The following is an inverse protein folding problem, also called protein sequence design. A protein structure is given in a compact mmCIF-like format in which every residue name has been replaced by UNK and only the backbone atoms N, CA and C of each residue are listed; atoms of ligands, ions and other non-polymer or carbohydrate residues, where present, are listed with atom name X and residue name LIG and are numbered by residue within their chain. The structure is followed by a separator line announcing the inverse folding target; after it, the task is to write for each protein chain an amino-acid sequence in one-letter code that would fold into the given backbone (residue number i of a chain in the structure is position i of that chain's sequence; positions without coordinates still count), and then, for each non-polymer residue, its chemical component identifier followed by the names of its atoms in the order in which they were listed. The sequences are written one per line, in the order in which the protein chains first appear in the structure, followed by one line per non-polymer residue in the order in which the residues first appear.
data_IF_887105946054
#
_entry.id   IF_887105946054
#
_cell.length_a   1.000
_cell.length_b   1.000
_cell.length_c   1.000
_cell.angle_alpha   90.00
_cell.angle_beta   90.00
_cell.angle_gamma   90.00
#
_symmetry.space_group_name_H-M   'P 1'
#
loop_
_entity.id
_entity.type
_entity.pdbx_description
1 polymer ?
#
# COMPACT_ATOMS: atom_id res chain seq x y z
N UNK A 1 -62.85 56.35 20.42
CA UNK A 1 -62.92 55.40 19.39
C UNK A 1 -61.07 55.40 19.31
N UNK A 2 -60.49 54.48 20.08
CA UNK A 2 -59.37 54.10 20.27
C UNK A 2 -58.82 53.17 18.90
N UNK A 3 -57.87 53.40 18.64
CA UNK A 3 -57.28 52.01 17.51
C UNK A 3 -56.06 51.90 18.76
N UNK A 4 -55.60 50.37 18.76
CA UNK A 4 -54.45 50.61 19.80
C UNK A 4 -54.23 49.37 18.70
N UNK A 5 -52.75 49.59 18.13
CA UNK A 5 -52.13 49.00 17.77
C UNK A 5 -51.05 47.67 18.46
N UNK A 6 -50.99 46.30 18.74
CA UNK A 6 -50.12 45.74 18.99
C UNK A 6 -49.39 45.67 17.93
N UNK A 7 -47.74 45.98 18.51
CA UNK A 7 -46.54 45.39 18.07
C UNK A 7 -46.00 44.32 18.15
N UNK A 8 -45.80 42.87 17.15
CA UNK A 8 -45.22 41.37 18.11
C UNK A 8 -43.91 41.79 17.45
N UNK A 9 -43.12 42.01 18.69
CA UNK A 9 -41.50 41.67 18.46
C UNK A 9 -41.65 40.22 18.04
N UNK A 10 -41.12 39.91 17.28
CA UNK A 10 -40.34 38.36 16.91
C UNK A 10 -38.82 38.27 17.29
N UNK A 11 -38.51 37.49 18.41
CA UNK A 11 -37.21 38.18 19.24
C UNK A 11 -36.23 36.44 17.87
N UNK A 12 -35.79 36.54 17.10
CA UNK A 12 -34.98 35.39 16.11
C UNK A 12 -33.92 34.55 17.33
N UNK A 13 -34.37 33.50 17.80
CA UNK A 13 -33.56 32.54 18.22
C UNK A 13 -32.61 32.24 17.58
N UNK A 14 -31.27 32.78 17.13
CA UNK A 14 -30.44 32.09 16.28
C UNK A 14 -29.71 30.97 17.28
N UNK A 15 -30.13 29.30 17.27
CA UNK A 15 -29.25 28.43 17.62
C UNK A 15 -28.18 28.06 17.37
N UNK A 16 -27.24 29.03 17.56
CA UNK A 16 -25.96 28.48 17.15
C UNK A 16 -25.51 26.93 17.61
N UNK A 17 -25.76 25.89 16.35
CA UNK A 17 -25.13 24.67 16.34
C UNK A 17 -23.51 24.75 16.06
N UNK A 18 -23.01 24.99 17.34
CA UNK A 18 -21.76 24.78 17.51
C UNK A 18 -21.48 23.58 17.28
N UNK A 19 -21.30 22.72 16.23
CA UNK A 19 -20.39 21.22 16.13
C UNK A 19 -19.14 21.56 16.88
N UNK A 20 -19.35 21.21 18.07
CA UNK A 20 -17.86 20.94 19.16
C UNK A 20 -17.84 19.49 18.31
N UNK A 21 -16.87 18.94 16.76
CA UNK A 21 -16.13 17.85 16.93
C UNK A 21 -15.28 17.24 17.87
N UNK A 22 -15.41 16.28 18.52
CA UNK A 22 -14.96 16.16 19.46
C UNK A 22 -13.23 15.57 19.35
N UNK A 23 -12.56 16.00 19.56
CA UNK A 23 -11.24 15.56 19.26
C UNK A 23 -11.48 13.63 18.82
N UNK A 24 -11.41 13.09 19.91
CA UNK A 24 -12.13 11.61 19.14
C UNK A 24 -12.20 11.29 17.97
N UNK A 25 -12.98 12.63 16.99
CA UNK A 25 -13.66 12.13 16.05
C UNK A 25 -12.43 11.71 14.64
N UNK A 26 -11.66 12.64 15.07
CA UNK A 26 -10.05 12.74 13.93
C UNK A 26 -9.09 11.57 14.59
N UNK A 27 -8.79 10.49 15.27
CA UNK A 27 -8.00 9.66 15.49
C UNK A 27 -8.57 8.34 14.71
N UNK A 28 -7.95 7.53 14.46
CA UNK A 28 -8.34 6.09 14.30
C UNK A 28 -8.09 5.55 14.85
N UNK A 29 -9.56 4.67 15.00
CA UNK A 29 -9.82 3.91 16.47
C UNK A 29 -8.66 3.00 16.89
N UNK A 30 -8.28 3.30 17.97
CA UNK A 30 -6.92 2.71 18.57
C UNK A 30 -7.54 0.99 19.10
N UNK A 31 -6.55 -0.14 18.15
CA UNK A 31 -6.83 -1.43 18.74
C UNK A 31 -6.21 -1.77 20.18
N UNK A 32 -6.78 -2.93 20.50
CA UNK A 32 -6.28 -3.60 21.43
C UNK A 32 -5.25 -4.17 21.10
N UNK A 33 -3.85 -4.56 21.63
CA UNK A 33 -2.99 -5.41 21.33
C UNK A 33 -2.18 -6.13 22.44
N UNK A 34 -1.56 -7.61 22.16
CA UNK A 34 -0.93 -8.05 23.07
C UNK A 34 -0.15 -9.53 22.29
N UNK A 35 1.04 -9.68 22.98
CA UNK A 35 1.89 -10.79 22.12
C UNK A 35 2.01 -11.98 23.21
N UNK A 36 1.96 -12.86 22.08
CA UNK A 36 2.22 -14.76 23.15
C UNK A 36 3.36 -14.70 23.17
N UNK A 37 3.92 -15.62 23.85
CA UNK A 37 5.23 -15.94 24.09
C UNK A 37 6.22 -16.47 23.06
N UNK A 38 5.45 -16.79 22.13
CA UNK A 38 6.09 -17.30 20.82
C UNK A 38 6.42 -16.05 20.19
N UNK A 39 6.26 -14.84 20.19
CA UNK A 39 6.56 -13.93 19.40
C UNK A 39 5.36 -13.13 18.65
N UNK A 40 4.50 -14.08 18.65
CA UNK A 40 3.12 -13.65 17.59
C UNK A 40 2.50 -12.17 18.76
N UNK A 41 2.41 -11.56 17.38
CA UNK A 41 1.75 -9.69 18.00
C UNK A 41 0.38 -10.09 17.47
N UNK A 42 -0.56 -9.79 17.78
CA UNK A 42 -1.73 -9.37 17.94
C UNK A 42 -2.60 -8.33 17.91
N UNK A 43 -3.30 -8.09 16.92
CA UNK A 43 -4.03 -6.66 16.98
C UNK A 43 -5.43 -7.17 16.97
N UNK A 44 -6.42 -6.35 17.45
CA UNK A 44 -7.86 -6.68 17.30
C UNK A 44 -8.77 -5.65 17.62
N UNK A 45 -9.67 -5.51 16.27
CA UNK A 45 -10.22 -3.90 16.11
C UNK A 45 -11.81 -4.12 16.18
N UNK A 46 -12.25 -4.01 17.55
CA UNK A 46 -13.62 -4.26 18.04
C UNK A 46 -14.50 -3.66 16.88
N UNK A 47 -15.69 -4.12 16.61
CA UNK A 47 -16.23 -3.82 15.36
C UNK A 47 -17.92 -4.28 15.65
N UNK A 48 -18.70 -4.52 15.98
CA UNK A 48 -20.01 -5.14 17.03
C UNK A 48 -20.95 -4.68 15.69
N UNK A 49 -21.10 -3.61 14.88
CA UNK A 49 -21.99 -3.51 13.71
C UNK A 49 -22.22 -4.83 13.12
N UNK A 50 -21.66 -5.42 13.09
CA UNK A 50 -22.12 -6.81 11.88
C UNK A 50 -21.64 -8.06 12.65
N UNK A 51 -22.60 -9.41 12.84
CA UNK A 51 -22.07 -10.73 13.14
C UNK A 51 -20.68 -10.94 12.39
N UNK A 52 -19.63 -10.26 11.91
CA UNK A 52 -18.29 -10.82 10.97
C UNK A 52 -17.12 -10.32 11.31
N UNK A 53 -16.21 -11.31 11.03
CA UNK A 53 -15.16 -10.96 11.36
C UNK A 53 -14.04 -10.88 10.18
N UNK A 54 -13.09 -10.03 9.90
CA UNK A 54 -11.76 -10.24 8.98
C UNK A 54 -10.70 -10.54 9.79
N UNK A 55 -10.40 -11.71 9.62
CA UNK A 55 -8.77 -12.14 10.45
C UNK A 55 -7.73 -12.59 8.69
N UNK A 56 -6.68 -11.51 9.26
CA UNK A 56 -5.11 -11.67 8.61
C UNK A 56 -4.13 -11.84 9.41
N UNK A 57 -3.88 -12.83 8.83
CA UNK A 57 -2.45 -12.98 8.81
C UNK A 57 -0.89 -12.37 8.26
N UNK A 58 -0.18 -11.24 9.30
CA UNK A 58 0.43 -11.05 8.01
C UNK A 58 2.31 -11.02 8.03
N UNK A 59 2.77 -11.90 7.58
CA UNK A 59 4.06 -11.71 7.12
C UNK A 59 5.14 -11.20 7.08
N UNK A 60 5.96 -10.95 8.01
CA UNK A 60 7.10 -9.70 7.65
C UNK A 60 8.32 -9.83 7.00
N UNK A 61 7.74 -10.53 5.95
CA UNK A 61 8.53 -10.97 4.62
C UNK A 61 7.63 -10.49 3.62
N UNK A 62 8.44 -10.46 2.07
CA UNK A 62 8.09 -9.52 1.04
C UNK A 62 9.30 -10.07 0.04
N UNK A 63 8.87 -9.72 -1.07
CA UNK A 63 9.96 -9.37 -2.36
C UNK A 63 11.70 -8.88 -1.85
N UNK A 64 11.36 -8.01 -1.25
CA UNK A 64 12.60 -6.76 -0.64
C UNK A 64 13.60 -8.16 -0.23
N UNK A 65 12.99 -9.44 0.65
CA UNK A 65 13.47 -10.31 1.57
C UNK A 65 13.94 -11.61 0.76
N UNK A 66 13.60 -11.08 -0.60
CA UNK A 66 14.42 -12.84 -1.73
C UNK A 66 15.54 -12.86 -1.73
N UNK A 67 16.72 -13.81 -1.45
CA UNK A 67 17.87 -13.78 -1.89
C UNK A 67 17.94 -13.52 -3.06
N UNK A 68 19.11 -13.25 -4.15
CA UNK A 68 19.32 -12.73 -5.31
C UNK A 68 19.14 -13.76 -5.70
N UNK A 69 18.70 -13.85 -7.41
CA UNK A 69 18.73 -15.26 -8.17
C UNK A 69 17.66 -15.86 -8.03
N UNK A 70 16.73 -15.48 -7.00
CA UNK A 70 15.46 -16.47 -6.72
C UNK A 70 14.52 -15.38 -6.40
N UNK A 71 14.13 -14.49 -7.21
CA UNK A 71 13.15 -13.00 -7.19
C UNK A 71 11.53 -14.29 -7.76
N UNK A 72 10.60 -13.29 -6.95
CA UNK A 72 9.46 -13.99 -7.02
C UNK A 72 9.23 -15.00 -6.31
N UNK A 73 9.71 -15.51 -5.04
CA UNK A 73 9.71 -16.33 -4.41
C UNK A 73 8.59 -16.29 -3.32
N UNK A 74 8.38 -14.85 -2.94
CA UNK A 74 7.67 -14.33 -1.89
C UNK A 74 6.30 -14.50 -2.34
N UNK A 75 6.14 -14.05 -3.68
CA UNK A 75 4.81 -14.39 -4.16
C UNK A 75 4.35 -15.85 -4.55
N UNK A 76 5.64 -16.46 -5.05
CA UNK A 76 5.33 -18.18 -5.27
C UNK A 76 4.48 -18.42 -3.97
N UNK A 77 5.25 -17.99 -2.68
CA UNK A 77 4.75 -18.83 -1.65
C UNK A 77 3.20 -18.35 -0.90
N UNK A 78 2.64 -16.67 -1.68
CA UNK A 78 1.53 -16.48 -1.92
C UNK A 78 0.52 -17.80 -2.39
N UNK A 79 0.61 -18.27 -3.29
CA UNK A 79 0.38 -19.39 -3.92
C UNK A 79 0.31 -20.56 -3.29
N UNK A 80 1.44 -21.08 -2.89
CA UNK A 80 1.75 -22.30 -2.39
C UNK A 80 1.00 -22.54 -0.98
N UNK A 81 0.55 -21.26 -0.23
CA UNK A 81 0.12 -21.90 0.78
C UNK A 81 -1.33 -22.25 1.18
N UNK A 82 -2.10 -22.43 -0.54
CA UNK A 82 -3.37 -22.72 -0.40
C UNK A 82 -2.81 -24.27 -1.22
N UNK A 83 -2.24 -25.00 -0.97
CA UNK A 83 -1.86 -25.95 -1.85
C UNK A 83 -1.85 -26.92 -0.88
N UNK A 84 -2.10 -27.01 0.38
CA UNK A 84 -3.01 -27.99 1.10
C UNK A 84 -1.81 -27.85 2.50
N UNK A 85 -1.89 -28.99 3.57
CA UNK A 85 -0.67 -29.11 4.44
C UNK A 85 -1.13 -30.52 4.78
N UNK A 86 -0.60 -31.04 5.70
CA UNK A 86 -0.77 -32.60 6.32
C UNK A 86 -2.13 -32.76 6.83
N UNK A 87 -3.30 -31.64 6.64
CA UNK A 87 -4.44 -31.84 8.11
C UNK A 87 -5.61 -31.51 7.04
N UNK A 88 -5.15 -30.53 5.99
CA UNK A 88 -5.90 -29.77 4.53
C UNK A 88 -5.27 -30.11 3.13
N UNK A 89 -6.14 -31.15 2.29
CA UNK A 89 -6.41 -31.24 1.26
C UNK A 89 -5.55 -29.95 0.38
N UNK A 90 -5.20 -30.12 -0.80
CA UNK A 90 -4.93 -29.17 -1.61
C UNK A 90 -6.60 -28.14 -2.46
N UNK A 91 -6.56 -27.09 -2.25
CA UNK A 91 -7.80 -25.84 -2.47
C UNK A 91 -8.42 -26.47 -1.55
N UNK A 92 -8.48 -26.85 -0.58
CA UNK A 92 -9.46 -27.37 0.50
C UNK A 92 -9.96 -26.39 1.69
N UNK A 93 -9.45 -25.53 1.95
CA UNK A 93 -8.79 -24.41 2.25
C UNK A 93 -9.94 -23.01 1.80
N UNK A 94 -10.10 -22.35 0.71
CA UNK A 94 -10.69 -22.01 0.11
C UNK A 94 -12.25 -22.54 -0.16
N UNK A 95 -12.39 -24.06 -0.12
CA UNK A 95 -13.51 -24.40 -0.27
C UNK A 95 -14.51 -24.46 1.18
N UNK A 96 -13.44 -24.93 2.14
CA UNK A 96 -14.24 -24.45 3.37
C UNK A 96 -14.48 -23.35 3.87
N UNK A 97 -13.50 -22.48 3.52
CA UNK A 97 -13.88 -21.10 4.16
C UNK A 97 -15.73 -20.65 3.10
N UNK A 98 -15.56 -20.50 1.94
CA UNK A 98 -17.02 -21.07 0.95
C UNK A 98 -18.21 -21.23 1.49
N UNK A 99 -17.51 -22.95 1.71
CA UNK A 99 -18.72 -23.17 2.26
C UNK A 99 -19.38 -22.63 3.90
N UNK A 100 -18.48 -21.88 4.06
CA UNK A 100 -19.07 -21.95 5.58
C UNK A 100 -19.25 -20.52 5.18
N UNK A 101 -19.78 -19.07 4.07
CA UNK A 101 -20.46 -18.17 3.47
C UNK A 101 -18.96 -16.90 3.52
N UNK A 102 -17.80 -17.01 3.76
CA UNK A 102 -16.72 -16.34 3.55
C UNK A 102 -16.04 -16.50 2.52
N UNK A 103 -15.21 -15.74 2.67
CA UNK A 103 -14.27 -15.10 1.37
C UNK A 103 -12.87 -15.28 1.93
N UNK A 104 -11.69 -15.99 1.35
CA UNK A 104 -10.09 -15.49 1.42
C UNK A 104 -9.67 -15.53 0.34
N UNK A 105 -8.91 -14.60 0.56
CA UNK A 105 -7.48 -14.40 -0.58
C UNK A 105 -6.04 -13.50 0.11
N UNK A 106 -5.47 -13.13 -0.93
CA UNK A 106 -4.14 -13.10 -0.50
C UNK A 106 -3.04 -12.25 -1.42
N UNK A 107 -1.77 -11.38 -0.79
CA UNK A 107 -1.38 -10.46 -1.61
C UNK A 107 -0.16 -10.45 -0.66
N UNK A 108 1.31 -9.99 -1.56
CA UNK A 108 2.36 -9.93 -1.26
C UNK A 108 3.20 -8.32 -1.99
N UNK A 109 4.05 -7.85 -1.18
CA UNK A 109 4.49 -6.52 -1.29
C UNK A 109 5.94 -7.01 -1.45
N UNK A 110 6.73 -5.56 -1.13
CA UNK A 110 7.98 -5.44 -0.98
C UNK A 110 8.20 -6.03 0.62
N UNK A 111 7.35 -5.57 1.27
CA UNK A 111 7.94 -5.60 2.58
C UNK A 111 6.97 -6.93 3.58
N UNK A 112 6.13 -7.10 2.61
CA UNK A 112 4.92 -8.31 3.45
C UNK A 112 4.23 -8.99 2.77
N UNK A 113 3.80 -10.42 3.37
CA UNK A 113 2.66 -11.01 2.64
C UNK A 113 1.75 -11.55 3.52
N UNK A 114 0.42 -10.97 3.16
CA UNK A 114 -0.76 -11.22 4.35
C UNK A 114 -2.03 -12.12 3.27
N UNK A 115 -2.38 -13.16 4.05
CA UNK A 115 -3.51 -13.97 4.27
C UNK A 115 -4.76 -13.53 4.84
N UNK A 116 -5.49 -13.75 4.29
CA UNK A 116 -6.75 -13.33 4.86
C UNK A 116 -8.04 -13.89 5.16
N UNK A 117 -8.91 -14.06 5.40
CA UNK A 117 -10.21 -14.39 5.55
C UNK A 117 -11.40 -13.38 6.06
N UNK A 118 -12.47 -13.31 5.47
CA UNK A 118 -13.44 -12.74 6.07
C UNK A 118 -14.74 -13.65 6.35
N UNK A 119 -15.57 -14.06 6.78
CA UNK A 119 -15.99 -15.23 7.83
C UNK A 119 -16.90 -14.86 8.72
N UNK A 120 -18.18 -15.49 9.04
CA UNK A 120 -19.35 -15.05 10.27
C UNK A 120 -18.42 -15.47 11.67
N UNK A 121 -18.66 -14.33 12.84
CA UNK A 121 -17.90 -14.49 13.89
C UNK A 121 -18.08 -15.90 14.13
N UNK A 122 -19.19 -16.79 14.47
CA UNK A 122 -19.17 -18.06 14.76
C UNK A 122 -18.39 -19.47 14.07
N UNK A 123 -17.22 -18.69 12.62
CA UNK A 123 -16.60 -19.37 12.26
C UNK A 123 -15.31 -19.15 12.47
N UNK A 124 -14.95 -17.76 13.50
CA UNK A 124 -13.41 -17.76 13.36
C UNK A 124 -12.83 -18.56 14.03
N UNK A 125 -12.94 -19.62 14.69
CA UNK A 125 -12.02 -20.57 15.37
C UNK A 125 -12.12 -21.27 14.75
N UNK A 126 -12.73 -21.89 13.59
CA UNK A 126 -12.17 -22.78 12.19
C UNK A 126 -10.98 -22.49 11.20
N UNK A 127 -11.04 -20.74 10.95
CA UNK A 127 -9.99 -20.29 9.79
C UNK A 127 -8.95 -20.26 10.70
N UNK A 128 -9.20 -19.95 12.20
CA UNK A 128 -7.79 -19.31 12.99
C UNK A 128 -7.12 -20.90 13.21
N UNK A 129 -7.88 -21.93 13.21
CA UNK A 129 -7.04 -23.14 13.14
C UNK A 129 -6.71 -23.40 11.89
N UNK A 130 -7.27 -23.54 10.65
CA UNK A 130 -6.36 -23.62 9.37
C UNK A 130 -5.69 -22.82 9.03
N UNK A 131 -5.51 -21.30 9.41
CA UNK A 131 -4.16 -20.47 9.23
C UNK A 131 -3.24 -21.09 10.46
N UNK A 132 -3.28 -21.59 11.17
CA UNK A 132 -2.33 -22.00 12.12
C UNK A 132 -1.48 -22.73 11.60
N UNK A 133 -2.45 -24.02 11.38
CA UNK A 133 -1.95 -25.16 10.40
C UNK A 133 -1.22 -24.86 9.35
N UNK A 134 -1.45 -24.00 8.24
CA UNK A 134 -0.56 -23.93 7.10
C UNK A 134 0.93 -23.16 7.29
N UNK A 135 0.59 -22.26 8.52
CA UNK A 135 1.64 -21.11 9.00
C UNK A 135 3.13 -22.16 9.60
N UNK A 136 2.79 -23.72 9.52
CA UNK A 136 4.45 -24.59 9.80
C UNK A 136 3.84 -26.29 9.25
N UNK A 137 2.61 -26.20 9.09
CA UNK A 137 2.56 -27.80 8.29
C UNK A 137 2.48 -27.61 6.77
N UNK A 138 2.46 -26.33 6.15
CA UNK A 138 2.43 -26.86 4.68
C UNK A 138 3.15 -28.15 4.04
N UNK A 139 2.50 -28.36 3.20
CA UNK A 139 2.52 -29.77 2.33
C UNK A 139 2.11 -29.67 0.65
N UNK A 140 3.36 -29.65 -0.17
CA UNK A 140 2.91 -29.76 -1.85
C UNK A 140 4.04 -31.15 -2.34
N UNK A 141 3.70 -31.10 -3.33
CA UNK A 141 4.66 -32.63 -4.01
C UNK A 141 5.09 -31.76 -5.34
N UNK A 142 6.48 -31.86 -5.51
CA UNK A 142 6.96 -31.77 -6.70
C UNK A 142 6.20 -31.70 -8.12
N UNK A 143 5.40 -32.09 -8.51
CA UNK A 143 4.28 -31.81 -8.90
C UNK A 143 3.24 -30.66 -8.84
N UNK A 144 3.18 -30.71 -7.72
CA UNK A 144 2.48 -29.57 -7.38
C UNK A 144 3.04 -28.28 -7.12
N UNK A 145 4.58 -28.19 -6.87
CA UNK A 145 5.55 -27.24 -7.13
C UNK A 145 5.40 -26.37 -8.57
N UNK A 146 6.21 -27.60 -10.00
CA UNK A 146 6.18 -27.53 -10.92
C UNK A 146 5.17 -26.62 -11.87
N UNK A 147 3.75 -27.22 -11.65
CA UNK A 147 2.60 -26.65 -12.25
C UNK A 147 2.09 -25.65 -11.38
N UNK A 148 2.41 -25.39 -10.23
CA UNK A 148 2.25 -23.63 -9.75
C UNK A 148 3.33 -22.79 -10.43
N UNK A 149 4.65 -23.09 -10.91
CA UNK A 149 5.36 -22.06 -11.24
C UNK A 149 5.21 -21.86 -12.79
N UNK A 150 4.60 -23.24 -13.32
CA UNK A 150 4.08 -22.92 -14.15
C UNK A 150 2.70 -21.62 -14.72
N UNK A 151 1.93 -21.28 -13.57
CA UNK A 151 0.67 -20.52 -13.34
C UNK A 151 0.84 -19.13 -13.05
N UNK A 152 2.89 -18.85 -12.04
CA UNK A 152 2.88 -17.67 -11.98
C UNK A 152 3.31 -17.07 -13.32
N UNK A 153 4.40 -18.08 -13.96
CA UNK A 153 4.99 -17.42 -14.98
C UNK A 153 4.44 -16.98 -16.09
N UNK A 154 3.01 -17.67 -15.97
CA UNK A 154 1.74 -17.37 -16.96
C UNK A 154 0.71 -15.77 -16.29
N UNK A 155 0.88 -15.39 -15.20
CA UNK A 155 0.47 -14.63 -14.44
C UNK A 155 1.50 -13.83 -14.90
N UNK A 156 2.67 -13.64 -14.65
CA UNK A 156 3.76 -12.78 -14.89
C UNK A 156 3.44 -12.02 -16.67
N UNK A 157 3.19 -13.23 -17.65
CA UNK A 157 3.04 -13.11 -19.06
C UNK A 157 1.38 -11.86 -18.90
N UNK A 158 0.64 -12.51 -18.30
CA UNK A 158 -0.66 -11.60 -17.97
C UNK A 158 -0.33 -10.22 -17.72
N UNK A 159 -0.11 -10.03 -16.68
CA UNK A 159 0.26 -8.60 -15.62
C UNK A 159 1.19 -8.17 -16.03
N UNK A 160 2.54 -8.13 -16.87
CA UNK A 160 3.46 -7.55 -16.68
C UNK A 160 3.77 -7.81 -18.23
N UNK A 161 4.44 -8.88 -19.11
CA UNK A 161 4.75 -9.05 -20.03
C UNK A 161 3.94 -9.03 -21.49
N UNK A 162 2.85 -8.68 -21.02
CA UNK A 162 1.69 -8.62 -22.30
C UNK A 162 1.06 -6.99 -21.93
N UNK A 163 1.48 -6.31 -20.76
CA UNK A 163 1.21 -4.38 -20.76
C UNK A 163 2.27 -3.61 -20.77
N UNK A 164 2.54 -2.96 -21.80
CA UNK A 164 3.29 -2.23 -22.47
C UNK A 164 3.63 -1.09 -21.47
N UNK A 165 2.92 -0.47 -20.69
CA UNK A 165 2.55 0.09 -19.51
C UNK A 165 3.18 -0.28 -18.27
N UNK A 166 3.19 -1.81 -17.64
CA UNK A 166 3.62 -2.32 -16.36
C UNK A 166 5.26 -2.32 -17.17
N UNK A 167 5.52 -3.16 -18.26
CA UNK A 167 6.96 -3.35 -18.76
C UNK A 167 7.84 -2.03 -18.55
N UNK A 168 7.44 -0.85 -18.83
CA UNK A 168 8.47 0.13 -18.66
C UNK A 168 8.03 0.90 -17.17
N UNK A 169 7.12 0.12 -16.59
CA UNK A 169 7.28 0.52 -15.07
C UNK A 169 7.88 0.03 -14.30
N UNK A 170 8.19 -1.38 -14.59
CA UNK A 170 9.35 -2.23 -14.14
C UNK A 170 10.55 -1.53 -14.61
N UNK A 171 11.30 -1.11 -15.94
CA UNK A 171 12.48 -0.95 -15.74
C UNK A 171 12.69 0.38 -15.38
N UNK A 172 11.62 1.21 -14.94
CA UNK A 172 12.21 2.63 -14.29
C UNK A 172 12.21 2.14 -13.08
N UNK A 173 11.18 1.16 -12.20
CA UNK A 173 11.73 0.88 -10.97
C UNK A 173 13.11 0.40 -10.60
N UNK A 174 13.51 -0.69 -11.72
CA UNK A 174 14.57 -1.17 -11.58
C UNK A 174 15.86 -0.08 -11.89
N UNK A 175 15.91 0.81 -12.74
CA UNK A 175 17.04 2.49 -12.98
C UNK A 175 16.40 2.98 -11.72
N UNK A 176 15.36 2.92 -10.62
CA UNK A 176 15.67 3.86 -9.78
C UNK A 176 16.10 3.63 -8.45
N UNK A 177 16.11 1.67 -8.11
CA UNK A 177 16.71 0.88 -7.06
C UNK A 177 17.22 0.05 -8.04
N UNK A 178 18.72 0.12 -8.28
CA UNK A 178 19.74 -0.34 -8.77
C UNK A 178 20.31 -1.67 -7.96
N UNK A 179 20.61 -1.13 -6.68
CA UNK A 179 20.84 -1.74 -5.58
C UNK A 179 19.84 -2.71 -4.71
N UNK A 180 19.06 -1.59 -4.26
CA UNK A 180 17.96 -1.97 -3.43
C UNK A 180 17.34 -2.62 -3.62
N UNK A 181 16.56 -3.90 -2.94
CA UNK A 181 15.67 -4.91 -3.82
C UNK A 181 14.31 -4.42 -3.99
N UNK A 182 14.05 -3.08 -4.03
CA UNK A 182 12.52 -2.65 -4.15
C UNK A 182 12.79 -1.99 -5.92
N UNK A 183 13.87 -2.50 -6.43
CA UNK A 183 14.62 -2.26 -8.03
C UNK A 183 13.38 -4.20 -8.56
N UNK A 184 13.34 -5.00 -7.64
CA UNK A 184 13.38 -6.26 -8.41
C UNK A 184 11.52 -6.44 -8.30
N UNK A 185 10.44 -6.86 -9.21
CA UNK A 185 9.39 -7.02 -9.69
C UNK A 185 8.85 -7.68 -8.29
N UNK A 186 8.10 -7.62 -7.78
CA UNK A 186 7.10 -8.96 -6.70
C UNK A 186 7.17 -9.76 -7.48
N UNK A 187 6.37 -10.41 -8.46
CA UNK A 187 6.15 -11.00 -9.10
C UNK A 187 7.22 -12.43 -9.66
N UNK A 188 8.86 -11.23 -9.56
CA UNK A 188 10.01 -11.88 -10.17
C UNK A 188 10.22 -12.03 -11.15
N UNK A 189 11.40 -11.78 -11.30
CA UNK A 189 12.03 -12.34 -13.04
C UNK A 189 11.89 -13.51 -14.05
N UNK A 190 11.49 -13.51 -14.77
CA UNK A 190 10.61 -14.46 -15.78
C UNK A 190 11.74 -15.52 -15.56
N UNK A 191 13.10 -15.63 -15.94
CA UNK A 191 13.76 -16.01 -15.70
C UNK A 191 14.77 -16.89 -14.31
N UNK A 192 14.22 -16.29 -13.35
CA UNK A 192 14.66 -16.10 -11.96
C UNK A 192 13.16 -17.58 -11.74
N UNK A 193 12.15 -17.01 -11.84
CA UNK A 193 10.71 -17.79 -11.58
C UNK A 193 10.79 -19.07 -12.29
N UNK A 194 11.70 -19.20 -13.47
CA UNK A 194 11.48 -20.73 -14.43
C UNK A 194 12.71 -21.54 -13.28
N UNK A 195 13.34 -20.75 -12.76
CA UNK A 195 14.40 -21.50 -11.92
C UNK A 195 14.32 -22.10 -10.86
N UNK A 196 13.40 -21.28 -10.01
CA UNK A 196 13.00 -21.73 -8.76
C UNK A 196 12.76 -23.08 -8.94
N UNK A 197 13.29 -23.25 -7.55
CA UNK A 197 13.21 -25.28 -7.02
C UNK A 197 12.42 -25.15 -5.48
N UNK A 198 12.30 -26.41 -5.59
CA UNK A 198 11.22 -26.88 -4.30
C UNK A 198 12.33 -26.63 -2.99
N UNK A 199 13.42 -26.82 -2.76
CA UNK A 199 14.23 -26.69 -1.76
C UNK A 199 14.27 -25.29 -1.40
N UNK A 200 14.91 -24.62 -2.03
CA UNK A 200 14.97 -22.77 -1.89
C UNK A 200 13.46 -22.45 -1.23
N UNK A 201 12.34 -23.15 -2.14
CA UNK A 201 11.25 -22.45 -1.64
C UNK A 201 10.87 -22.90 -0.19
N UNK A 202 11.04 -24.11 0.21
CA UNK A 202 10.88 -24.98 1.63
C UNK A 202 11.92 -24.21 2.82
N UNK A 203 12.91 -23.69 2.24
CA UNK A 203 13.88 -22.90 2.93
C UNK A 203 13.42 -21.73 3.26
N UNK A 204 13.27 -20.95 2.66
CA UNK A 204 12.39 -19.31 2.40
C UNK A 204 11.14 -19.58 3.41
N UNK A 205 10.04 -20.83 3.30
CA UNK A 205 9.09 -20.88 4.12
C UNK A 205 9.67 -21.29 6.18
N UNK A 206 10.31 -22.10 5.89
CA UNK A 206 10.64 -22.18 7.16
C UNK A 206 11.36 -21.50 8.05
N UNK A 207 12.11 -20.65 7.36
CA UNK A 207 13.02 -19.37 7.61
C UNK A 207 11.66 -18.15 8.25
N UNK A 208 10.45 -18.10 7.27
CA UNK A 208 10.01 -16.66 7.46
C UNK A 208 8.92 -16.72 8.38
N UNK A 209 8.20 -17.65 7.68
CA UNK A 209 6.63 -18.15 8.04
C UNK A 209 6.72 -18.61 9.53
N UNK A 210 6.63 -17.79 10.26
CA UNK A 210 6.48 -18.29 12.11
C UNK A 210 6.42 -17.51 12.93
N UNK A 211 5.75 -18.13 13.74
CA UNK A 211 4.93 -16.45 14.54
C UNK A 211 5.52 -15.85 15.35
N UNK A 212 6.55 -15.33 15.47
CA UNK A 212 7.77 -14.50 15.66
C UNK A 212 7.35 -13.43 14.40
N UNK A 213 7.41 -13.44 13.16
CA UNK A 213 7.75 -13.21 12.51
C UNK A 213 6.14 -12.70 11.81
N UNK A 214 5.02 -13.14 12.20
CA UNK A 214 3.97 -12.57 12.24
C UNK A 214 2.90 -11.38 12.95
N UNK A 215 2.43 -10.86 12.44
CA UNK A 215 1.27 -9.87 13.05
C UNK A 215 -0.17 -10.86 12.43
N UNK A 216 -0.90 -11.32 13.43
CA UNK A 216 -2.59 -11.34 13.73
C UNK A 216 -3.15 -10.29 13.74
N UNK A 217 -3.82 -9.62 12.77
CA UNK A 217 -4.79 -8.65 13.05
C UNK A 217 -6.26 -9.15 12.94
N UNK A 218 -7.35 -9.18 13.61
CA UNK A 218 -8.45 -9.58 13.99
C UNK A 218 -9.46 -8.17 13.87
N UNK A 219 -10.24 -7.94 12.88
CA UNK A 219 -11.57 -7.05 13.02
C UNK A 219 -12.75 -7.41 12.68
N UNK A 220 -13.89 -6.88 13.81
CA UNK A 220 -15.04 -7.17 13.44
C UNK A 220 -15.50 -7.56 15.13
N UNK A 221 -16.85 -8.60 15.06
CA UNK A 221 -17.67 -8.56 16.16
C UNK A 221 -16.41 -9.67 17.36
N UNK A 222 -15.77 -9.67 17.89
CA UNK A 222 -14.80 -10.06 18.74
C UNK A 222 -13.69 -9.05 19.39
N UNK A 223 -13.97 -9.22 20.84
CA UNK A 223 -12.98 -8.07 21.59
C UNK A 223 -11.57 -8.77 21.92
N UNK A 224 -10.75 -7.98 22.36
CA UNK A 224 -8.96 -9.07 23.40
C UNK A 224 -9.28 -10.24 23.83
N UNK A 225 -10.59 -9.95 24.61
CA UNK A 225 -10.53 -10.94 26.02
C UNK A 225 -11.77 -12.40 25.54
N UNK A 226 -12.14 -12.09 24.25
CA UNK A 226 -12.61 -13.27 24.15
C UNK A 226 -12.01 -13.83 22.75
N UNK A 227 -11.35 -13.16 22.23
CA UNK A 227 -9.95 -13.55 20.92
C UNK A 227 -8.59 -14.41 21.93
N UNK A 228 -7.84 -14.08 22.57
CA UNK A 228 -7.00 -14.41 23.29
C UNK A 228 -7.18 -16.07 23.91
N UNK A 229 -8.22 -16.83 24.48
CA UNK A 229 -7.77 -17.68 24.11
C UNK A 229 -8.00 -18.74 23.21
N UNK A 230 -8.36 -18.32 22.29
CA UNK A 230 -8.41 -18.82 20.49
C UNK A 230 -6.92 -19.11 20.14
N UNK A 231 -6.82 -17.78 20.22
CA UNK A 231 -5.01 -17.29 19.58
C UNK A 231 -3.98 -18.14 20.42
N UNK A 232 -3.94 -18.24 21.76
CA UNK A 232 -3.20 -19.39 22.83
C UNK A 232 -3.39 -20.54 22.37
N UNK A 233 -4.97 -20.82 21.77
CA UNK A 233 -4.76 -22.29 21.83
C UNK A 233 -4.49 -22.81 20.31
N UNK A 234 -4.48 -21.87 19.42
CA UNK A 234 -4.04 -22.19 18.18
C UNK A 234 -2.98 -21.83 17.55
N UNK A 235 -2.20 -20.89 17.85
CA UNK A 235 -0.91 -20.11 17.73
C UNK A 235 -0.22 -19.84 18.85
N UNK A 236 -0.89 -20.70 19.81
CA UNK A 236 0.05 -20.34 21.10
C UNK A 236 1.53 -21.50 21.20
N UNK A 237 1.13 -22.46 20.24
CA UNK A 237 2.13 -23.60 20.39
C UNK A 237 2.95 -24.03 19.20
N UNK A 238 2.39 -22.94 17.97
CA UNK A 238 3.51 -22.81 17.42
C UNK A 238 4.88 -22.19 17.42
N UNK A 239 5.99 -23.07 17.25
CA UNK A 239 7.71 -22.66 16.98
C UNK A 239 7.71 -21.43 16.67
N UNK A 240 8.80 -20.42 17.19
CA UNK A 240 9.45 -19.48 16.66
C UNK A 240 10.19 -20.18 15.74
N UNK A 241 10.89 -19.09 15.03
CA UNK A 241 11.89 -19.45 14.24
C UNK A 241 13.20 -18.74 15.25
N UNK A 242 14.23 -19.38 15.11
CA UNK A 242 15.21 -18.47 16.10
C UNK A 242 15.81 -17.66 15.95
N UNK A 243 16.57 -18.07 14.66
CA UNK A 243 17.55 -17.15 13.87
C UNK A 243 17.13 -16.15 12.52
N UNK A 244 15.64 -15.60 12.90
CA UNK A 244 15.51 -14.64 11.85
C UNK A 244 16.22 -13.51 11.54
N UNK A 245 16.29 -13.25 9.85
CA UNK A 245 17.29 -13.27 9.41
C UNK A 245 17.53 -11.34 9.78
N UNK A 246 18.06 -10.79 10.06
CA UNK A 246 17.65 -8.99 9.96
C UNK A 246 17.20 -8.53 8.63
N UNK A 247 16.37 -7.61 8.68
CA UNK A 247 16.25 -6.79 7.41
C UNK A 247 17.27 -5.89 6.85
N UNK A 248 18.20 -6.01 6.66
CA UNK A 248 19.28 -5.26 6.46
C UNK A 248 19.42 -5.29 5.03
N UNK A 249 18.87 -3.85 4.35
CA UNK A 249 19.29 -3.72 2.60
C UNK A 249 19.93 -2.99 2.40
N UNK A 250 20.82 -3.73 1.05
CA UNK A 250 21.41 -2.54 0.31
C UNK A 250 21.07 -1.33 -0.07
N UNK A 251 21.68 -0.27 0.30
CA UNK A 251 21.22 1.24 -0.13
C UNK A 251 21.64 1.52 -1.25
N UNK A 252 20.68 2.51 -2.25
CA UNK A 252 21.53 3.30 -3.60
C UNK A 252 22.51 3.86 -3.49
N UNK A 253 23.88 4.26 -3.95
CA UNK A 253 24.35 5.49 -3.98
C UNK A 253 23.22 6.61 -4.68
N UNK A 254 23.80 7.74 -4.05
CA UNK A 254 23.49 8.97 -4.75
C UNK A 254 23.45 9.22 -6.26
N UNK A 255 22.02 9.68 -7.00
CA UNK A 255 22.22 9.67 -8.38
C UNK A 255 23.18 10.60 -8.63
N UNK A 256 23.51 10.27 -10.45
CA UNK A 256 24.06 11.43 -10.59
C UNK A 256 24.22 11.89 -11.49
N UNK A 257 22.76 12.29 -12.03
CA UNK A 257 21.77 12.92 -13.16
C UNK A 257 20.63 11.92 -13.59
N UNK A 258 19.90 12.58 -14.62
CA UNK A 258 18.53 12.23 -14.36
C UNK A 258 18.44 10.68 -15.25
N UNK A 259 18.02 9.97 -15.45
CA UNK A 259 17.98 8.61 -16.08
C UNK A 259 16.91 8.82 -17.14
N UNK A 260 16.65 8.22 -18.24
CA UNK A 260 15.37 7.87 -19.39
C UNK A 260 15.39 7.05 -19.66
N UNK A 261 14.08 6.28 -19.71
CA UNK A 261 14.10 4.88 -20.54
C UNK A 261 12.84 5.04 -21.62
N UNK A 262 12.68 4.60 -22.77
CA UNK A 262 11.57 4.62 -23.64
C UNK A 262 11.12 3.47 -23.75
N UNK A 263 9.66 2.81 -23.96
CA UNK A 263 9.24 1.75 -24.34
C UNK A 263 8.53 1.94 -25.88
N UNK A 264 8.38 1.33 -27.20
CA UNK A 264 7.64 1.19 -28.08
C UNK A 264 7.07 -0.08 -27.78
N UNK A 265 5.72 0.26 -28.44
CA UNK A 265 4.73 -1.52 -28.78
C UNK A 265 3.47 -1.16 -29.26
N UNK A 266 3.31 -2.29 -30.26
CA UNK A 266 2.36 -2.08 -31.44
C UNK A 266 0.73 -1.82 -30.37
N UNK A 267 0.81 -2.23 -29.26
CA UNK A 267 -0.14 -2.53 -28.11
C UNK A 267 -0.79 -0.52 -28.00
N UNK A 268 0.53 0.19 -27.61
CA UNK A 268 0.06 1.29 -27.63
C UNK A 268 -0.62 2.13 -28.42
N UNK A 269 -1.62 2.93 -27.92
CA UNK A 269 -2.14 3.72 -29.20
C UNK A 269 -2.03 5.18 -29.11
N UNK A 270 -1.80 5.70 -27.50
CA UNK A 270 -1.57 7.07 -27.33
C UNK A 270 -0.45 6.64 -26.20
N UNK A 271 0.45 7.91 -26.88
CA UNK A 271 1.64 8.12 -25.48
C UNK A 271 1.58 8.68 -24.56
N UNK A 272 2.50 8.39 -23.41
CA UNK A 272 2.55 8.98 -22.11
C UNK A 272 3.70 8.73 -21.82
N UNK A 273 4.00 9.76 -20.69
CA UNK A 273 4.95 9.74 -19.98
C UNK A 273 4.75 9.44 -18.18
N UNK A 274 5.79 8.97 -17.49
CA UNK A 274 5.75 8.79 -16.12
C UNK A 274 7.39 9.20 -15.65
N UNK A 275 7.64 9.73 -14.49
CA UNK A 275 8.87 10.28 -13.90
C UNK A 275 8.45 9.71 -12.21
N UNK A 276 9.34 8.97 -12.10
CA UNK A 276 10.06 8.45 -10.45
C UNK A 276 10.77 8.83 -10.03
N UNK A 277 10.70 9.32 -8.74
CA UNK A 277 11.62 9.82 -7.60
C UNK A 277 11.92 8.66 -6.18
N UNK A 278 12.91 8.73 -5.85
CA UNK A 278 13.13 8.23 -4.75
C UNK A 278 12.80 9.17 -3.58
N UNK A 279 11.71 8.84 -2.82
CA UNK A 279 10.98 9.30 -1.80
C UNK A 279 11.31 8.89 0.11
N UNK A 280 11.69 9.40 1.00
CA UNK A 280 11.08 9.33 2.35
C UNK A 280 9.81 8.30 2.13
N UNK A 281 9.91 7.26 3.47
CA UNK A 281 8.91 6.54 3.90
C UNK A 281 8.30 6.90 5.39
N UNK A 282 7.48 6.74 5.88
CA UNK A 282 7.34 6.74 7.43
C UNK A 282 7.71 5.77 8.21
N UNK A 283 8.49 4.67 7.17
CA UNK A 283 9.24 4.03 8.30
C UNK A 283 11.17 4.24 8.19
N UNK A 284 11.32 5.18 7.29
CA UNK A 284 12.61 6.37 7.21
C UNK A 284 12.33 7.70 7.80
N UNK A 285 11.16 7.97 8.23
CA UNK A 285 11.18 9.34 8.41
C UNK A 285 11.47 9.20 10.34
N UNK A 286 12.07 10.45 10.85
CA UNK A 286 12.33 11.05 12.04
C UNK A 286 11.65 11.98 12.49
N UNK A 287 10.57 12.22 11.57
CA UNK A 287 9.36 12.90 12.13
C UNK A 287 8.29 13.49 11.59
N UNK A 288 7.61 14.48 10.64
CA UNK A 288 6.85 14.29 9.98
C UNK A 288 6.87 14.49 8.37
N UNK A 289 8.01 14.60 8.34
CA UNK A 289 8.77 14.57 7.19
C UNK A 289 7.81 14.05 5.86
N UNK A 290 6.94 12.56 6.05
CA UNK A 290 6.80 11.79 4.88
C UNK A 290 5.19 12.06 4.93
N UNK A 291 4.66 12.59 6.06
CA UNK A 291 3.63 13.40 6.02
C UNK A 291 3.29 14.72 5.04
N UNK A 292 4.39 15.46 5.43
CA UNK A 292 4.89 16.65 4.31
C UNK A 292 4.86 16.62 3.40
N UNK A 293 5.85 15.25 2.80
CA UNK A 293 5.55 15.03 0.99
C UNK A 293 4.27 14.77 0.71
N UNK A 294 3.46 13.57 1.53
CA UNK A 294 2.30 13.72 0.85
C UNK A 294 1.15 14.62 0.75
N UNK A 295 0.79 15.36 1.80
CA UNK A 295 0.22 16.91 1.35
C UNK A 295 0.71 17.15 0.37
N UNK A 296 2.25 17.58 0.02
CA UNK A 296 2.86 18.19 -1.20
C UNK A 296 2.32 17.81 -2.59
N UNK A 297 2.46 16.37 -2.26
CA UNK A 297 2.22 15.44 -3.79
C UNK A 297 0.80 15.66 -4.06
N UNK A 298 0.06 15.74 -3.27
CA UNK A 298 -1.45 15.68 -3.12
C UNK A 298 -2.27 16.89 -3.48
N UNK A 299 -1.52 17.93 -3.17
CA UNK A 299 -1.41 19.57 -4.04
C UNK A 299 -0.68 19.59 -5.25
N UNK A 300 0.08 19.05 -5.37
CA UNK A 300 0.67 19.20 -7.11
C UNK A 300 0.04 18.41 -7.85
N UNK A 301 -0.62 16.75 -7.49
CA UNK A 301 -1.22 15.93 -8.51
C UNK A 301 -2.05 15.11 -7.85
N UNK A 302 -2.51 15.20 -6.93
CA UNK A 302 -3.53 14.16 -5.50
C UNK A 302 -5.00 14.42 -6.61
N UNK A 303 -5.38 14.97 -7.65
CA UNK A 303 -6.78 15.23 -8.03
C UNK A 303 -7.04 16.24 -9.44
N UNK A 304 -8.51 16.20 -9.40
CA UNK A 304 -8.29 17.18 -10.62
C UNK A 304 -8.52 18.64 -10.56
N UNK A 305 -8.08 18.58 -9.16
CA UNK A 305 -8.02 20.55 -8.60
C UNK A 305 -6.72 20.82 -8.20
N UNK A 306 -5.62 19.82 -8.53
CA UNK A 306 -4.32 20.14 -8.45
C UNK A 306 -3.91 20.21 -9.11
N UNK A 307 -2.35 20.86 -8.94
CA UNK A 307 -1.89 21.95 -9.93
C UNK A 307 -1.54 21.92 -11.15
N UNK A 308 -1.00 20.12 -11.62
CA UNK A 308 -0.63 19.63 -12.66
C UNK A 308 -1.94 19.54 -13.37
N UNK A 309 -2.87 18.49 -12.78
CA UNK A 309 -4.59 18.44 -13.53
C UNK A 309 -4.67 20.10 -14.52
N UNK A 310 -5.52 20.84 -13.40
CA UNK A 310 -5.55 22.16 -13.73
C UNK A 310 -4.67 22.89 -14.72
N UNK A 311 -3.51 23.19 -14.39
CA UNK A 311 -2.30 23.92 -15.78
C UNK A 311 -2.69 22.77 -17.07
N UNK A 312 -2.26 21.58 -16.71
CA UNK A 312 -1.94 20.73 -18.26
C UNK A 312 -3.53 20.53 -18.78
N UNK A 313 -4.28 20.13 -18.05
CA UNK A 313 -6.00 19.82 -18.44
C UNK A 313 -6.59 20.79 -18.91
N UNK A 314 -7.10 21.35 -18.01
CA UNK A 314 -7.74 22.81 -17.80
C UNK A 314 -8.03 23.77 -18.65
N UNK A 315 -6.14 24.47 -18.48
CA UNK A 315 -5.72 25.65 -18.99
C UNK A 315 -4.94 25.50 -20.12
N UNK A 316 -4.03 25.21 -20.28
CA UNK A 316 -3.27 24.90 -21.16
C UNK A 316 -4.23 23.62 -22.32
N UNK A 317 -4.82 22.82 -21.62
CA UNK A 317 -5.18 22.16 -22.97
C UNK A 317 -4.81 20.79 -23.46
N UNK A 318 -3.53 20.34 -23.07
CA UNK A 318 -2.54 19.88 -23.76
C UNK A 318 -2.51 18.17 -23.47
N UNK A 319 -2.99 18.16 -21.87
CA UNK A 319 -3.08 16.84 -21.88
C UNK A 319 -4.56 16.65 -21.25
N UNK A 320 -4.98 15.24 -21.99
CA UNK A 320 -5.75 14.37 -21.14
C UNK A 320 -5.89 13.95 -19.73
N UNK A 321 -4.95 13.52 -19.26
CA UNK A 321 -4.80 13.21 -17.83
C UNK A 321 -3.43 13.73 -17.10
N UNK A 322 -3.16 14.33 -16.11
CA UNK A 322 -2.10 14.07 -15.15
C UNK A 322 -2.40 14.52 -13.88
N UNK A 323 -1.35 14.13 -13.06
CA UNK A 323 -1.32 14.00 -11.76
C UNK A 323 0.12 13.78 -11.43
N UNK A 324 0.06 13.24 -9.47
CA UNK A 324 1.42 12.86 -9.01
C UNK A 324 0.86 11.92 -7.86
N UNK A 325 1.49 11.36 -7.61
CA UNK A 325 1.45 10.42 -6.09
C UNK A 325 2.42 10.27 -5.71
N UNK A 326 1.63 10.06 -4.11
CA UNK A 326 3.33 9.52 -3.35
C UNK A 326 3.08 8.22 -3.06
N UNK A 327 3.99 7.37 -2.63
CA UNK A 327 3.93 6.18 -2.08
C UNK A 327 5.32 6.19 -1.36
N UNK A 328 4.46 6.69 0.48
CA UNK A 328 5.33 6.58 1.37
C UNK A 328 5.53 5.36 2.40
N UNK A 329 4.37 4.94 2.18
CA UNK A 329 4.92 3.34 2.68
C UNK A 329 5.92 2.40 2.44
N UNK A 330 6.39 1.73 3.08
CA UNK A 330 7.68 0.61 2.69
C UNK A 330 8.43 1.29 3.74
N UNK A 331 8.98 0.18 4.49
CA UNK A 331 10.59 0.30 5.03
C UNK A 331 11.63 0.42 4.55
N UNK A 332 11.97 0.06 3.14
CA UNK A 332 13.15 0.99 2.59
C UNK A 332 13.39 2.13 1.81
N UNK A 333 12.09 2.98 2.37
CA UNK A 333 11.79 4.14 1.54
C UNK A 333 10.79 3.97 1.09
N UNK A 334 10.27 5.30 0.19
CA UNK A 334 8.96 5.81 -0.88
C UNK A 334 9.41 6.04 -2.25
N UNK A 335 8.39 6.11 -3.08
CA UNK A 335 8.74 7.25 -3.91
C UNK A 335 7.63 7.96 -4.43
N UNK A 336 8.00 8.45 -5.54
CA UNK A 336 7.22 9.63 -6.04
C UNK A 336 6.88 9.39 -7.30
N UNK A 337 5.71 9.43 -7.88
CA UNK A 337 5.36 9.18 -9.68
C UNK A 337 4.15 10.55 -9.97
N UNK A 338 5.13 11.08 -11.44
CA UNK A 338 4.29 11.88 -11.67
C UNK A 338 3.68 11.37 -13.25
N UNK A 339 2.79 11.68 -13.35
CA UNK A 339 2.43 11.06 -15.18
C UNK A 339 1.69 11.61 -15.53
N UNK A 340 1.75 12.28 -16.82
CA UNK A 340 0.61 12.18 -18.00
C UNK A 340 0.52 11.93 -19.29
N UNK A 341 -0.70 12.06 -20.11
CA UNK A 341 -1.11 11.84 -21.21
C UNK A 341 -1.59 12.87 -21.92
N UNK A 342 -0.76 13.03 -23.27
CA UNK A 342 -1.12 14.28 -23.95
C UNK A 342 -2.27 14.03 -24.60
N UNK A 343 -2.79 15.34 -25.52
CA UNK A 343 -3.88 15.24 -26.41
C UNK A 343 -3.33 14.95 -27.75
N UNK A 344 -4.19 14.62 -28.29
CA UNK A 344 -3.41 14.28 -29.57
C UNK A 344 -2.84 15.59 -30.62
N UNK A 345 -1.58 15.13 -31.13
CA UNK A 345 -0.86 16.44 -31.83
C UNK A 345 -0.24 17.05 -30.73
N UNK A 346 0.12 16.92 -29.82
CA UNK A 346 1.04 17.28 -28.12
C UNK A 346 2.13 16.37 -28.13
N UNK A 347 3.36 16.75 -28.51
CA UNK A 347 4.60 15.87 -28.88
C UNK A 347 4.47 15.59 -26.81
N UNK A 348 5.24 14.75 -26.63
CA UNK A 348 5.86 14.08 -25.23
C UNK A 348 7.11 15.08 -24.48
N UNK A 349 7.85 15.61 -25.63
CA UNK A 349 8.47 16.45 -25.08
C UNK A 349 7.69 17.68 -24.73
N UNK A 350 7.03 18.34 -25.42
CA UNK A 350 6.36 19.67 -25.17
C UNK A 350 5.34 19.52 -23.79
N UNK A 351 4.88 18.17 -23.80
CA UNK A 351 4.08 18.06 -22.47
C UNK A 351 5.31 17.70 -21.35
N UNK A 352 6.29 17.42 -21.41
CA UNK A 352 7.53 16.80 -20.19
C UNK A 352 7.95 18.74 -19.88
N UNK A 353 8.19 19.40 -20.85
CA UNK A 353 8.39 20.91 -20.48
C UNK A 353 7.46 21.57 -19.77
N UNK A 354 6.22 21.23 -20.11
CA UNK A 354 5.20 21.95 -19.45
C UNK A 354 4.61 21.73 -17.84
N UNK A 355 5.26 19.70 -17.89
CA UNK A 355 5.35 19.46 -16.66
C UNK A 355 6.34 20.25 -15.37
N UNK A 356 7.30 20.13 -16.08
CA UNK A 356 8.62 20.69 -15.46
C UNK A 356 8.49 22.05 -15.04
N UNK A 357 7.57 23.09 -15.99
CA UNK A 357 7.37 24.52 -15.36
C UNK A 357 6.05 24.37 -14.41
N UNK A 358 5.45 23.37 -14.25
CA UNK A 358 4.66 23.03 -12.74
C UNK A 358 5.13 23.01 -12.10
N UNK A 359 6.28 21.86 -11.87
CA UNK A 359 6.83 21.79 -10.95
C UNK A 359 8.07 22.64 -10.42
N UNK A 360 8.31 23.68 -11.07
CA UNK A 360 9.28 24.62 -11.17
C UNK A 360 8.75 25.52 -10.20
N UNK A 361 7.38 26.48 -10.43
CA UNK A 361 6.32 27.16 -10.37
C UNK A 361 6.31 26.91 -8.71
N UNK A 362 5.62 25.21 -8.50
CA UNK A 362 5.04 24.63 -7.03
C UNK A 362 6.61 24.87 -6.53
N UNK A 363 8.08 24.67 -6.18
CA UNK A 363 9.03 24.46 -5.75
C UNK A 363 9.50 26.04 -5.40
N UNK A 364 9.10 26.98 -6.28
CA UNK A 364 9.56 28.54 -6.27
C UNK A 364 8.47 28.79 -5.06
N UNK A 365 6.87 28.67 -5.23
CA UNK A 365 5.83 29.61 -4.65
C UNK A 365 5.84 28.70 -3.56
N UNK A 366 5.72 27.64 -3.49
CA UNK A 366 5.21 26.87 -2.53
C UNK A 366 3.48 26.20 -2.82
N UNK A 367 2.80 25.60 -2.35
CA UNK A 367 1.43 25.17 -1.95
C UNK A 367 0.73 26.87 -1.66
N UNK A 368 -0.34 27.30 -1.68
CA UNK A 368 -0.99 28.44 -0.77
C UNK A 368 -2.32 27.88 0.40
N UNK A 369 -1.84 28.76 1.08
CA UNK A 369 -3.20 27.87 2.79
C UNK A 369 -4.53 27.39 1.86
N UNK A 370 -5.10 27.56 0.75
CA UNK A 370 -6.10 27.13 0.19
C UNK A 370 -6.27 25.61 0.17
N UNK A 371 -4.84 25.74 -1.16
CA UNK A 371 -4.39 23.94 -1.66
C UNK A 371 -4.01 23.42 -0.45
N UNK A 372 -3.46 23.80 0.70
CA UNK A 372 -3.06 23.13 1.77
C UNK A 372 -4.27 22.56 2.78
N UNK A 373 -5.18 23.64 2.91
CA UNK A 373 -6.52 23.36 3.68
C UNK A 373 -7.18 22.45 3.12
N UNK A 374 -7.38 22.25 1.33
CA UNK A 374 -7.93 21.44 0.81
C UNK A 374 -7.68 19.52 0.89
N UNK A 375 -5.91 19.78 0.43
CA UNK A 375 -5.43 18.15 0.44
C UNK A 375 -5.74 18.27 2.12
N UNK A 376 -5.25 18.74 2.40
CA UNK A 376 -5.63 18.01 4.37
C UNK A 376 -6.87 17.37 4.64
N UNK A 377 -7.83 17.99 4.30
CA UNK A 377 -9.35 17.95 4.32
C UNK A 377 -9.67 16.95 4.09
N UNK A 378 -9.26 16.98 2.70
CA UNK A 378 -9.32 15.43 1.52
C UNK A 378 -8.85 14.15 2.15
N UNK A 379 -7.69 14.46 2.68
CA UNK A 379 -6.52 13.16 3.56
C UNK A 379 -7.30 12.69 4.67
N UNK A 380 -7.44 13.82 5.33
CA UNK A 380 -8.58 13.48 6.77
C UNK A 380 -10.02 12.68 6.61
N UNK A 381 -10.71 13.21 5.33
CA UNK A 381 -12.01 12.50 4.92
C UNK A 381 -11.62 11.11 4.47
N UNK A 382 -11.03 10.90 3.84
CA UNK A 382 -10.54 9.39 3.47
C UNK A 382 -10.20 8.81 4.74
N UNK A 383 -9.09 8.85 5.57
CA UNK A 383 -8.66 8.41 6.43
C UNK A 383 -10.48 8.31 7.58
N UNK A 384 -11.20 9.14 7.71
CA UNK A 384 -12.68 9.03 8.46
C UNK A 384 -13.24 7.61 7.87
N UNK A 385 -13.58 7.83 6.56
CA UNK A 385 -14.22 6.61 5.77
C UNK A 385 -13.54 5.27 5.68
N UNK A 386 -12.47 5.35 5.94
CA UNK A 386 -11.44 3.96 5.74
C UNK A 386 -12.24 3.11 7.48
N UNK A 387 -12.76 3.95 8.49
CA UNK A 387 -13.20 3.38 9.74
C UNK A 387 -14.66 2.65 9.77
N UNK A 388 -15.36 2.90 8.44
CA UNK A 388 -16.02 2.16 8.02
C UNK A 388 -16.15 1.39 7.26
N UNK A 389 -15.08 0.37 7.22
CA UNK A 389 -14.58 -1.16 6.79
C UNK A 389 -13.41 -1.39 7.79
N UNK A 390 -14.18 -2.82 8.29
CA UNK A 390 -13.33 -3.57 8.83
C UNK A 390 -11.86 -4.14 8.42
N UNK A 391 -12.55 -4.51 6.73
CA UNK A 391 -11.09 -4.78 6.53
C UNK A 391 -10.06 -3.91 5.87
N UNK A 392 -10.69 -2.35 5.67
CA UNK A 392 -9.88 -1.03 5.47
C UNK A 392 -8.86 -1.06 6.56
N UNK A 393 -9.41 -1.14 7.46
CA UNK A 393 -8.89 -0.72 9.03
C UNK A 393 -7.95 -1.96 8.91
N UNK A 394 -7.96 -3.44 9.08
CA UNK A 394 -7.35 -4.42 9.11
C UNK A 394 -6.14 -4.50 8.13
N UNK A 395 -6.39 -3.76 7.05
CA UNK A 395 -5.12 -3.53 6.37
C UNK A 395 -4.60 -2.56 6.68
N UNK A 396 -4.81 -1.19 6.79
CA UNK A 396 -3.83 0.17 7.16
C UNK A 396 -3.09 -0.35 9.03
N UNK A 397 -3.88 -1.03 10.12
CA UNK A 397 -2.90 -1.54 10.54
C UNK A 397 -2.00 -2.95 10.39
N UNK A 398 -1.98 -3.76 9.43
CA UNK A 398 -1.16 -4.68 9.20
C UNK A 398 -0.10 -4.22 8.37
N UNK A 399 -0.62 -3.57 7.29
CA UNK A 399 0.53 -3.06 6.21
C UNK A 399 1.19 -1.98 7.50
N UNK A 400 1.27 -1.09 7.89
CA UNK A 400 1.75 -0.09 8.54
C UNK A 400 3.09 -0.88 9.57
N UNK A 401 2.32 -2.17 10.18
CA UNK A 401 3.24 -2.49 11.72
C UNK A 401 3.97 -3.67 10.65
N UNK A 402 3.83 -4.11 9.82
CA UNK A 402 4.79 -5.03 8.75
C UNK A 402 5.91 -4.34 8.18
N UNK A 403 5.45 -2.80 7.98
CA UNK A 403 6.47 -2.34 7.39
C UNK A 403 7.42 -0.79 8.45
N UNK A 404 7.17 -1.44 10.06
CA UNK A 404 8.22 -0.69 11.01
C UNK A 404 7.35 0.41 11.73
N UNK A 405 5.49 0.95 11.32
CA UNK A 405 5.12 1.62 12.06
C UNK A 405 5.01 1.15 13.35
N UNK A 406 4.40 2.01 14.33
CA UNK A 406 3.65 1.47 15.34
C UNK A 406 2.28 2.15 15.56
N UNK A 407 1.32 1.50 16.08
CA UNK A 407 0.29 1.93 16.68
C UNK A 407 -0.35 3.37 16.70
N UNK A 408 0.46 4.09 17.45
CA UNK A 408 0.80 5.29 17.71
C UNK A 408 0.82 6.20 16.43
N UNK A 409 1.70 6.03 15.78
CA UNK A 409 1.51 6.17 14.23
C UNK A 409 0.86 6.18 13.28
N UNK A 410 -0.14 4.88 13.22
CA UNK A 410 -1.41 4.99 12.66
C UNK A 410 -2.46 5.79 13.41
N UNK A 411 -2.88 5.73 14.47
CA UNK A 411 -3.80 6.47 15.41
C UNK A 411 -3.86 7.37 15.42
N UNK A 412 -2.12 8.46 15.29
CA UNK A 412 -2.09 9.90 15.40
C UNK A 412 -2.52 10.73 13.58
N UNK A 413 -1.84 9.60 12.49
CA UNK A 413 -1.74 10.23 10.98
C UNK A 413 -2.49 11.40 10.55
N UNK A 414 -4.20 11.23 11.26
CA UNK A 414 -4.84 12.19 10.63
C UNK A 414 -4.38 13.69 11.37
N UNK A 415 -4.24 13.43 12.75
CA UNK A 415 -3.42 14.75 13.53
C UNK A 415 -2.19 15.04 12.77
N UNK A 416 -1.35 14.29 12.55
CA UNK A 416 -0.23 14.49 11.74
C UNK A 416 -0.20 15.39 10.35
N UNK A 417 -1.02 14.79 9.92
CA UNK A 417 -1.50 15.13 8.68
C UNK A 417 -1.78 17.01 8.32
N UNK A 418 -2.77 17.06 9.82
CA UNK A 418 -3.29 18.41 10.20
C UNK A 418 -2.33 19.76 10.62
N UNK A 419 -1.24 18.86 11.13
CA UNK A 419 -0.25 19.59 11.83
C UNK A 419 0.72 20.38 10.82
N UNK A 420 1.09 19.47 9.45
CA UNK A 420 1.68 19.96 8.76
C UNK A 420 1.48 21.45 8.28
N UNK A 421 2.65 21.46 8.25
CA UNK A 421 3.03 23.31 7.69
C UNK A 421 3.36 23.45 5.79
N UNK A 422 2.92 24.93 5.70
CA UNK A 422 3.45 25.11 3.86
C UNK A 422 4.58 24.71 4.22
N UNK A 423 5.56 25.46 4.63
CA UNK A 423 7.08 25.24 4.77
C UNK A 423 7.77 23.95 4.49
N UNK A 424 7.01 23.11 5.58
CA UNK A 424 7.44 22.28 5.41
C UNK A 424 6.94 20.95 4.41
N UNK A 425 5.37 21.19 3.73
CA UNK A 425 5.37 20.42 2.67
C UNK A 425 6.41 21.31 1.22
N UNK A 426 6.43 22.29 1.35
CA UNK A 426 7.59 22.85 0.21
C UNK A 426 8.75 22.51 0.43
N UNK A 427 9.27 22.43 1.76
CA UNK A 427 10.83 21.66 2.24
C UNK A 427 10.94 20.26 1.27
N UNK A 428 9.86 19.42 1.82
CA UNK A 428 9.89 18.31 1.12
C UNK A 428 9.69 18.14 -0.30
N UNK A 429 8.81 18.53 -0.80
CA UNK A 429 8.78 18.68 -2.24
C UNK A 429 10.17 19.37 -2.92
N UNK A 430 10.98 20.09 -2.34
CA UNK A 430 12.45 20.25 -2.66
C UNK A 430 13.20 19.71 -2.94
N UNK A 431 13.39 18.95 -1.58
CA UNK A 431 14.30 17.61 -1.63
C UNK A 431 13.76 16.38 -2.52
N UNK A 432 12.91 16.20 -2.75
CA UNK A 432 12.27 15.12 -3.47
C UNK A 432 12.13 15.47 -4.98
N UNK A 433 11.37 16.40 -5.23
CA UNK A 433 11.42 16.56 -6.90
C UNK A 433 12.49 17.34 -7.24
N UNK A 434 13.90 16.68 -7.30
CA UNK A 434 15.18 16.65 -8.17
C UNK A 434 15.29 16.27 -9.16
N UNK A 435 15.21 16.48 -10.07
CA UNK A 435 15.38 15.88 -11.47
C UNK A 435 16.59 14.87 -11.58
N UNK A 436 17.51 15.34 -11.20
CA UNK A 436 18.67 14.45 -11.26
C UNK A 436 18.94 13.18 -10.25
N UNK A 437 17.61 13.30 -9.82
CA UNK A 437 17.57 11.51 -9.03
C UNK A 437 16.43 11.36 -9.64
N UNK A 438 16.19 11.31 -10.63
CA UNK A 438 14.60 10.89 -11.35
C UNK A 438 14.55 9.95 -12.31
N UNK A 439 13.93 9.03 -13.07
CA UNK A 439 14.06 8.33 -14.13
C UNK A 439 12.75 8.56 -14.54
N UNK A 440 13.23 9.28 -15.89
CA UNK A 440 11.31 9.70 -16.97
C UNK A 440 11.62 8.37 -17.88
N UNK A 441 10.41 7.50 -18.14
CA UNK A 441 9.55 6.54 -18.47
C UNK A 441 8.79 7.58 -19.91
N UNK A 442 9.09 6.90 -21.02
CA UNK A 442 8.06 7.32 -22.33
C UNK A 442 7.48 6.00 -22.93
N UNK A 443 6.45 6.12 -22.68
CA UNK A 443 5.48 4.97 -23.44
C UNK A 443 5.08 5.38 -24.93
N UNK A 444 5.63 4.72 -26.08
CA UNK A 444 5.16 4.74 -27.38
C UNK A 444 4.71 3.85 -28.27
N UNK A 445 3.91 4.73 -29.29
CA UNK A 445 3.30 3.54 -30.14
C UNK A 445 4.69 3.40 -31.17
N UNK A 446 4.43 2.41 -32.07
CA UNK A 446 5.77 1.53 -32.93
C UNK A 446 5.38 2.89 -34.00
N UNK A 447 6.50 2.97 -34.59
CA UNK A 447 6.69 3.99 -35.68
C UNK A 447 6.19 3.11 -36.60
N UNK A 448 5.02 4.11 -37.36
CA UNK A 448 4.21 3.53 -38.26
C UNK A 448 2.95 3.36 -38.10
N UNK A 449 2.34 3.81 -36.86
CA UNK A 449 0.74 3.94 -36.79
C UNK A 449 0.25 5.23 -36.55
#
# INVERSE_FOLDING_TARGET
MLKGGIRAAFAACAVAFAFVMNADARELPRPETFTLRNGLQVVVITDRRAPVVTHMVWYRVGAADEPRGVSGIAHFFEHLMFKGTRQIAPGEFSRTVARNGGDDNAFTSWDYTAYYERIARDRLELVMQMEADRMRNLRFSDETFASERDVIAEERRQRIDNSPGAVLGERMRAMLWPHHPYGTPIIGWLHEINALDRETALEFYRTWYAPNNAILVVAGDVDAAELRPLVERHYGRLRPTRDLPERNWVQDPPSVGPMRVSHRDVKVRQPSMSRMYRAISYATDEGRQAHALDVAIDVLGGSETSRLYRALVEEQRIAVSAGASANTGGRGGGSVSVYATPVEGVSLERLEAAIDEVIAEFLGDGPTEAELARAKSSMSAAAIYSRDSQESLANIYGASLAQGESIDDVVNWPRDIEAVTREEALEMARQTLVLDSSVTGWLLPEDGQ
#
